data_IF_352270364543
#
_entry.id   IF_352270364543
#
_cell.length_a   1.000
_cell.length_b   1.000
_cell.length_c   1.000
_cell.angle_alpha   90.00
_cell.angle_beta   90.00
_cell.angle_gamma   90.00
#
_symmetry.space_group_name_H-M   'P 1'
#
loop_
_entity.id
_entity.type
_entity.pdbx_description
1 polymer ?
#
# COMPACT_ATOMS: atom_id res chain seq x y z
N UNK A 1 -4.22 33.64 -72.83
CA UNK A 1 -2.50 33.63 -72.81
C UNK A 1 -2.70 35.41 -73.05
N UNK A 2 -2.30 36.35 -72.23
CA UNK A 2 -1.97 37.52 -72.18
C UNK A 2 -0.68 37.56 -72.85
N UNK A 3 -0.71 38.41 -74.15
CA UNK A 3 0.74 39.15 -74.87
C UNK A 3 1.68 39.76 -73.85
N UNK A 4 2.99 39.24 -73.73
CA UNK A 4 3.65 40.55 -73.52
C UNK A 4 4.06 41.91 -73.79
N UNK A 5 3.10 43.17 -72.80
CA UNK A 5 3.41 44.32 -73.37
C UNK A 5 4.89 44.65 -72.94
N UNK A 6 5.81 45.44 -74.20
CA UNK A 6 6.74 46.39 -73.24
C UNK A 6 6.30 47.41 -72.46
N UNK A 7 7.02 47.40 -71.63
CA UNK A 7 7.27 48.88 -70.60
C UNK A 7 8.25 50.25 -71.38
N UNK A 8 6.93 51.20 -71.82
CA UNK A 8 7.72 52.60 -72.30
C UNK A 8 8.56 53.24 -71.86
N UNK A 9 7.56 53.43 -70.40
CA UNK A 9 7.52 54.86 -69.68
C UNK A 9 8.60 53.80 -68.16
N UNK A 10 8.93 54.87 -67.26
CA UNK A 10 9.18 54.69 -65.68
C UNK A 10 8.05 54.59 -64.76
N UNK A 11 6.81 55.34 -65.39
CA UNK A 11 5.52 55.45 -64.58
C UNK A 11 4.73 53.76 -64.88
N UNK A 12 4.67 53.43 -65.65
CA UNK A 12 4.61 52.45 -65.94
C UNK A 12 5.32 51.16 -65.61
N UNK A 13 6.53 51.16 -64.74
CA UNK A 13 7.03 50.10 -64.80
C UNK A 13 6.83 50.09 -62.97
N UNK A 14 6.44 51.35 -62.48
CA UNK A 14 6.41 51.73 -60.87
C UNK A 14 5.00 51.38 -60.87
N UNK A 15 4.44 51.72 -61.55
CA UNK A 15 2.89 50.82 -61.36
C UNK A 15 2.56 49.98 -61.29
N UNK A 16 2.98 48.70 -62.06
CA UNK A 16 3.18 47.18 -61.97
C UNK A 16 3.75 46.71 -61.06
N UNK A 17 4.87 47.32 -60.20
CA UNK A 17 5.72 46.82 -59.08
C UNK A 17 4.80 47.30 -57.81
N UNK A 18 4.30 48.69 -58.05
CA UNK A 18 3.10 48.81 -57.06
C UNK A 18 2.00 47.72 -57.01
N UNK A 19 1.34 47.61 -57.79
CA UNK A 19 0.27 46.50 -58.46
C UNK A 19 0.54 45.27 -57.43
N UNK A 20 1.99 44.64 -58.45
CA UNK A 20 2.52 43.38 -57.59
C UNK A 20 2.93 42.85 -56.33
N UNK A 21 3.54 44.12 -55.68
CA UNK A 21 3.68 44.66 -54.42
C UNK A 21 2.62 44.79 -53.45
N UNK A 22 1.30 45.52 -53.66
CA UNK A 22 0.07 45.57 -53.21
C UNK A 22 -0.41 43.94 -52.70
N UNK A 23 -0.80 43.41 -54.27
CA UNK A 23 -1.21 41.92 -54.00
C UNK A 23 -0.12 41.06 -53.24
N UNK A 24 0.97 41.27 -53.00
CA UNK A 24 1.97 40.65 -52.31
C UNK A 24 1.45 40.62 -50.49
N UNK A 25 1.46 42.19 -50.56
CA UNK A 25 1.50 42.40 -49.40
C UNK A 25 -0.42 41.90 -48.99
N UNK A 26 -1.27 41.58 -49.83
CA UNK A 26 -2.60 41.22 -49.09
C UNK A 26 -2.17 39.97 -48.97
N UNK A 27 -1.76 39.08 -50.28
CA UNK A 27 -1.34 37.42 -49.58
C UNK A 27 -0.74 37.13 -48.27
N UNK A 28 0.36 38.24 -47.55
CA UNK A 28 0.91 38.19 -46.58
C UNK A 28 0.45 38.60 -45.46
N UNK A 29 -0.85 39.34 -45.39
CA UNK A 29 -1.54 39.79 -44.22
C UNK A 29 -1.82 39.52 -42.98
N UNK A 30 -1.75 37.92 -42.90
CA UNK A 30 -2.27 37.11 -41.94
C UNK A 30 -0.59 36.81 -41.26
N UNK A 31 0.56 36.96 -42.35
CA UNK A 31 1.57 36.69 -41.28
C UNK A 31 2.00 36.45 -40.09
N UNK A 32 2.06 37.90 -39.67
CA UNK A 32 2.51 38.04 -38.29
C UNK A 32 1.63 37.42 -36.92
N UNK A 33 0.20 37.50 -37.50
CA UNK A 33 -0.97 37.06 -36.42
C UNK A 33 -0.59 35.31 -36.88
N UNK A 34 -0.48 34.64 -37.86
CA UNK A 34 0.02 33.28 -37.47
C UNK A 34 1.37 32.95 -37.03
N UNK A 35 2.29 33.85 -36.91
CA UNK A 35 3.66 33.72 -36.36
C UNK A 35 3.31 33.55 -34.81
N UNK A 36 2.50 35.10 -34.64
CA UNK A 36 2.44 34.89 -33.34
C UNK A 36 1.52 33.68 -32.31
N UNK A 37 0.70 33.58 -33.09
CA UNK A 37 -0.39 32.41 -32.89
C UNK A 37 0.64 31.18 -33.16
N UNK A 38 1.45 30.85 -33.75
CA UNK A 38 2.36 29.34 -33.54
C UNK A 38 3.04 29.88 -32.21
N UNK A 39 3.80 31.07 -32.32
CA UNK A 39 5.02 31.10 -30.99
C UNK A 39 4.20 30.61 -29.49
N UNK A 40 2.65 31.22 -29.53
CA UNK A 40 1.75 30.79 -28.67
C UNK A 40 1.56 29.66 -28.48
N UNK A 41 1.28 29.12 -29.49
CA UNK A 41 0.89 28.03 -29.28
C UNK A 41 2.06 26.89 -28.86
N UNK A 42 3.22 26.94 -29.29
CA UNK A 42 4.83 26.26 -28.97
C UNK A 42 5.04 26.66 -27.52
N UNK A 43 4.78 27.44 -27.04
CA UNK A 43 4.62 27.94 -25.54
C UNK A 43 3.69 26.99 -24.51
N UNK A 44 2.56 27.06 -24.58
CA UNK A 44 1.02 26.55 -24.51
C UNK A 44 1.63 24.77 -24.46
N UNK A 45 1.96 24.70 -25.52
CA UNK A 45 2.51 23.04 -25.59
C UNK A 45 3.56 22.81 -24.93
N UNK A 46 4.28 23.19 -24.60
CA UNK A 46 5.90 23.02 -23.47
C UNK A 46 4.95 23.24 -22.39
N UNK A 47 4.06 24.27 -21.57
CA UNK A 47 3.52 23.87 -20.16
C UNK A 47 2.44 23.27 -20.12
N UNK A 48 2.06 22.56 -21.18
CA UNK A 48 1.06 21.29 -20.96
C UNK A 48 1.93 19.93 -21.14
N UNK A 49 2.62 20.00 -21.73
CA UNK A 49 3.97 18.76 -21.90
C UNK A 49 4.66 18.75 -20.48
N UNK A 50 4.42 19.57 -19.88
CA UNK A 50 5.54 19.90 -17.86
C UNK A 50 4.24 19.05 -17.21
N UNK A 51 3.31 19.94 -17.35
CA UNK A 51 1.92 19.63 -16.55
C UNK A 51 1.73 18.10 -16.56
N UNK A 52 1.45 17.52 -17.77
CA UNK A 52 1.19 16.31 -18.25
C UNK A 52 2.55 15.00 -17.44
N UNK A 53 3.72 15.61 -17.75
CA UNK A 53 4.97 15.03 -17.11
C UNK A 53 4.83 14.91 -15.45
N UNK A 54 4.43 16.08 -14.75
CA UNK A 54 4.51 16.23 -13.11
C UNK A 54 3.11 15.56 -12.80
N UNK A 55 1.60 15.09 -13.44
CA UNK A 55 1.03 14.50 -12.70
C UNK A 55 0.74 13.13 -13.52
N UNK A 56 1.52 12.77 -14.03
CA UNK A 56 2.21 11.36 -14.52
C UNK A 56 2.97 10.91 -13.20
N UNK A 57 4.40 11.71 -13.13
CA UNK A 57 4.63 11.19 -11.72
C UNK A 57 3.95 11.53 -9.96
N UNK A 58 3.18 12.21 -10.42
CA UNK A 58 2.10 12.55 -9.22
C UNK A 58 1.24 10.75 -8.77
N UNK A 59 1.01 10.41 -9.95
CA UNK A 59 -0.11 9.39 -10.58
C UNK A 59 0.52 7.99 -10.08
N UNK A 60 1.98 8.15 -10.44
CA UNK A 60 2.76 6.93 -9.91
C UNK A 60 3.17 6.77 -8.69
N UNK A 61 3.73 8.29 -7.59
CA UNK A 61 4.15 8.29 -6.09
C UNK A 61 2.27 7.85 -5.99
N UNK A 62 1.42 8.20 -6.30
CA UNK A 62 0.09 7.57 -5.59
C UNK A 62 -0.12 5.92 -5.53
N UNK A 63 0.11 5.61 -6.85
CA UNK A 63 -0.39 4.19 -6.71
C UNK A 63 0.58 3.39 -6.01
N UNK A 64 2.09 4.06 -5.49
CA UNK A 64 3.21 3.15 -4.78
C UNK A 64 2.51 3.12 -3.29
N UNK A 65 2.29 4.54 -2.77
CA UNK A 65 1.44 4.60 -1.64
C UNK A 65 0.10 3.90 -1.50
N UNK A 66 -1.04 3.32 -2.41
CA UNK A 66 -1.61 2.90 -2.60
C UNK A 66 -1.25 1.16 -1.97
N UNK A 67 -0.46 0.86 -2.92
CA UNK A 67 0.32 -0.37 -2.80
C UNK A 67 0.89 -0.90 -1.54
N UNK A 68 1.33 0.39 -0.88
CA UNK A 68 1.98 -0.02 0.25
C UNK A 68 1.09 0.31 1.66
N UNK A 69 -0.09 0.85 1.28
CA UNK A 69 -0.95 0.84 2.43
C UNK A 69 -2.38 -0.40 2.17
N UNK A 70 -2.14 -1.06 1.06
CA UNK A 70 -3.11 -2.25 1.08
C UNK A 70 -2.10 -3.16 1.56
N UNK A 71 -0.96 -3.17 1.07
CA UNK A 71 0.34 -4.60 1.86
C UNK A 71 0.06 -4.38 3.32
N UNK A 72 -0.12 -3.27 4.04
CA UNK A 72 -0.12 -2.98 5.30
C UNK A 72 -1.42 -3.47 5.93
N UNK A 73 -2.52 -3.06 5.35
CA UNK A 73 -4.07 -3.79 5.68
C UNK A 73 -3.44 -4.62 5.48
N UNK A 74 -3.33 -5.75 4.54
CA UNK A 74 -3.54 -7.31 4.46
C UNK A 74 -2.62 -7.92 5.95
N UNK A 75 -1.67 -7.38 6.46
CA UNK A 75 -0.81 -7.29 7.64
C UNK A 75 -1.70 -7.08 9.32
N UNK A 76 -2.20 -6.02 8.94
CA UNK A 76 -2.93 -5.68 10.06
C UNK A 76 -4.32 -7.00 10.28
N UNK A 77 -5.06 -7.26 9.00
CA UNK A 77 -5.68 -7.97 9.32
C UNK A 77 -5.63 -9.99 9.58
N UNK A 78 -4.57 -10.06 8.81
CA UNK A 78 -3.51 -11.30 9.33
C UNK A 78 -3.21 -11.47 10.77
N UNK A 79 -2.61 -10.32 11.42
CA UNK A 79 -2.21 -10.21 13.00
C UNK A 79 -3.76 -10.41 13.73
N UNK A 80 -4.76 -9.39 13.45
CA UNK A 80 -5.62 -9.62 14.13
C UNK A 80 -6.86 -10.82 14.08
N UNK A 81 -7.02 -11.41 12.76
CA UNK A 81 -6.98 -13.06 12.53
C UNK A 81 -6.51 -14.21 13.80
N UNK A 82 -4.85 -13.77 13.28
CA UNK A 82 -3.87 -14.74 14.33
C UNK A 82 -4.25 -14.39 16.31
N UNK A 83 -4.71 -13.51 16.22
CA UNK A 83 -4.93 -12.77 17.53
C UNK A 83 -6.57 -13.68 18.02
N UNK A 84 -7.15 -13.23 17.36
CA UNK A 84 -8.78 -13.76 17.57
C UNK A 84 -8.25 -15.40 17.50
N UNK A 85 -7.93 -16.14 16.99
CA UNK A 85 -7.42 -17.22 16.99
C UNK A 85 -7.06 -17.97 17.82
N UNK A 86 -5.52 -17.31 18.45
CA UNK A 86 -4.92 -17.48 19.76
C UNK A 86 -5.70 -17.26 20.81
N UNK A 87 -6.48 -16.38 21.29
CA UNK A 87 -7.24 -16.24 22.06
C UNK A 87 -8.46 -17.41 22.43
N UNK A 88 -9.58 -17.76 20.84
CA UNK A 88 -10.44 -18.51 21.09
C UNK A 88 -9.64 -19.92 21.24
N UNK A 89 -8.56 -20.13 21.18
CA UNK A 89 -7.80 -21.83 21.11
C UNK A 89 -7.15 -21.79 22.61
N UNK A 90 -7.51 -20.94 23.59
CA UNK A 90 -6.68 -20.85 24.82
C UNK A 90 -4.93 -20.38 24.72
N UNK A 91 -4.68 -20.03 23.58
CA UNK A 91 -2.95 -19.69 23.64
C UNK A 91 -2.68 -18.39 23.93
N UNK A 92 -1.88 -18.13 24.40
CA UNK A 92 -0.79 -16.66 24.72
C UNK A 92 -1.10 -15.80 23.74
N UNK A 93 -1.41 -14.49 24.25
CA UNK A 93 -0.94 -13.75 22.75
C UNK A 93 0.16 -13.26 22.17
N UNK A 94 1.11 -13.59 22.88
CA UNK A 94 2.65 -13.71 22.74
C UNK A 94 2.81 -14.78 21.51
N UNK A 95 2.01 -15.85 21.54
CA UNK A 95 1.94 -17.17 20.42
C UNK A 95 0.99 -16.95 18.91
N UNK A 96 0.26 -15.40 18.88
CA UNK A 96 -0.17 -15.09 17.61
C UNK A 96 0.64 -15.24 16.47
N UNK A 97 1.75 -14.33 16.67
CA UNK A 97 2.71 -14.39 15.58
C UNK A 97 3.53 -15.32 14.94
N UNK A 98 2.80 -16.50 15.98
CA UNK A 98 3.88 -17.62 15.40
C UNK A 98 3.12 -18.92 14.80
N UNK A 99 1.27 -18.79 14.81
CA UNK A 99 0.53 -18.87 13.87
C UNK A 99 0.90 -19.07 12.72
N UNK A 100 0.96 -20.18 11.84
CA UNK A 100 1.34 -20.40 10.39
C UNK A 100 0.03 -20.94 10.04
N UNK A 101 -0.55 -20.14 8.56
CA UNK A 101 -1.14 -20.62 7.75
C UNK A 101 -2.03 -19.17 6.73
N UNK A 102 -2.04 -19.21 5.29
CA UNK A 102 -2.60 -18.86 4.43
C UNK A 102 -4.58 -18.43 4.75
N UNK A 103 -4.84 -19.61 5.15
CA UNK A 103 -6.30 -19.55 5.71
C UNK A 103 -6.56 -19.76 7.22
N UNK A 104 -7.93 -19.57 7.20
CA UNK A 104 -8.32 -19.16 8.21
C UNK A 104 -8.57 -20.56 8.89
N UNK A 105 -9.00 -21.73 8.47
CA UNK A 105 -8.72 -23.13 8.33
C UNK A 105 -7.04 -23.83 8.75
N UNK A 106 -5.95 -22.95 7.78
CA UNK A 106 -5.20 -23.62 8.21
C UNK A 106 -4.23 -22.78 9.93
N UNK A 107 -4.85 -21.54 10.00
CA UNK A 107 -4.35 -21.04 11.10
C UNK A 107 -5.15 -21.76 12.63
N UNK A 108 -6.38 -22.17 12.44
CA UNK A 108 -7.25 -22.59 13.47
C UNK A 108 -6.52 -24.48 13.38
N UNK A 109 -6.31 -24.68 12.30
CA UNK A 109 -5.64 -26.04 12.77
C UNK A 109 -3.96 -26.14 13.15
N UNK A 110 -3.78 -25.44 12.86
CA UNK A 110 -2.33 -25.29 13.86
C UNK A 110 -1.83 -24.45 14.84
N UNK A 111 -3.14 -23.44 15.22
CA UNK A 111 -3.41 -23.34 16.88
C UNK A 111 -4.22 -24.37 17.67
N UNK A 112 -5.00 -25.17 17.01
CA UNK A 112 -5.20 -26.26 17.42
C UNK A 112 -3.71 -27.96 18.40
N UNK A 113 -3.52 -27.45 17.07
CA UNK A 113 -2.29 -28.58 17.20
C UNK A 113 -0.91 -27.82 18.40
N UNK A 114 -0.81 -26.11 18.12
CA UNK A 114 0.02 -25.76 19.24
C UNK A 114 -1.09 -25.56 20.82
N UNK A 115 -2.09 -25.47 21.04
CA UNK A 115 -2.80 -25.99 22.35
C UNK A 115 -2.73 -27.09 22.49
N UNK A 116 -2.62 -27.99 22.08
CA UNK A 116 -2.87 -29.57 22.35
C UNK A 116 -1.43 -29.90 23.20
N UNK A 117 -0.19 -29.23 22.82
CA UNK A 117 1.13 -29.33 22.91
C UNK A 117 1.26 -28.47 24.25
N UNK A 118 0.70 -27.43 24.59
CA UNK A 118 0.19 -26.99 25.81
C UNK A 118 -0.47 -27.42 26.90
N UNK A 119 -1.44 -28.38 26.60
CA UNK A 119 -1.86 -28.61 27.30
C UNK A 119 -0.97 -29.72 28.65
N UNK A 120 -1.37 -29.65 29.83
CA UNK A 120 -0.59 -30.57 30.64
C UNK A 120 -0.50 -31.90 30.25
N UNK A 121 -0.14 -32.71 29.49
CA UNK A 121 -0.10 -34.44 29.40
C UNK A 121 -0.16 -35.24 30.01
N UNK A 122 0.02 -34.94 31.62
CA UNK A 122 -0.15 -35.67 32.61
C UNK A 122 -1.00 -35.40 34.22
N UNK A 123 -1.47 -36.13 34.76
CA UNK A 123 -1.86 -35.39 36.42
C UNK A 123 0.00 -35.18 36.70
N UNK A 124 -0.13 -34.42 37.48
CA UNK A 124 1.04 -33.67 38.35
C UNK A 124 0.89 -35.22 39.30
N UNK A 125 2.02 -36.19 39.39
CA UNK A 125 2.33 -37.23 40.88
C UNK A 125 1.94 -36.35 42.14
N UNK A 126 1.35 -36.69 42.79
CA UNK A 126 1.31 -36.66 44.25
C UNK A 126 2.99 -36.48 44.76
N UNK A 127 3.05 -34.64 45.68
CA UNK A 127 4.36 -34.83 45.98
C UNK A 127 4.64 -36.19 46.68
N UNK A 128 6.10 -36.51 46.42
CA UNK A 128 6.29 -37.84 47.57
C UNK A 128 6.67 -37.27 48.82
N UNK A 129 5.71 -38.36 49.53
CA UNK A 129 5.34 -38.35 51.09
C UNK A 129 7.01 -38.47 51.71
N UNK A 130 7.18 -36.93 52.03
CA UNK A 130 8.42 -36.97 53.19
C UNK A 130 7.96 -37.75 54.65
N UNK A 131 6.94 -38.02 54.84
CA UNK A 131 6.32 -37.81 56.41
C UNK A 131 7.47 -39.02 56.63
N UNK A 132 8.16 -39.24 57.71
CA UNK A 132 8.52 -40.55 58.56
C UNK A 132 7.55 -41.28 59.12
N UNK A 133 7.35 -42.64 58.79
CA UNK A 133 6.83 -43.71 59.10
C UNK A 133 7.22 -43.95 60.64
N UNK A 134 6.27 -43.29 61.11
CA UNK A 134 5.80 -44.12 62.78
C UNK A 134 4.93 -44.55 62.79
N UNK A 135 5.27 -45.74 63.81
CA UNK A 135 4.75 -46.73 64.64
C UNK A 135 4.92 -46.59 65.72
N UNK A 136 3.61 -47.24 66.62
CA UNK A 136 2.89 -47.48 67.60
C UNK A 136 2.06 -45.97 68.44
N UNK A 137 1.67 -45.98 69.11
CA UNK A 137 1.21 -44.46 70.04
C UNK A 137 1.38 -43.31 69.00
N UNK A 138 2.62 -43.37 68.49
CA UNK A 138 3.57 -42.07 67.62
C UNK A 138 2.44 -41.84 66.52
N UNK A 139 1.68 -43.18 65.87
CA UNK A 139 0.75 -43.05 64.79
C UNK A 139 -0.83 -42.21 65.14
N UNK A 140 -1.30 -42.53 66.61
CA UNK A 140 -2.38 -42.05 66.34
C UNK A 140 -2.40 -40.53 66.88
N UNK A 141 -1.70 -39.80 67.73
CA UNK A 141 -1.03 -38.70 67.53
C UNK A 141 -0.81 -38.00 66.08
N UNK A 142 0.06 -38.89 65.12
CA UNK A 142 -0.10 -37.82 63.45
C UNK A 142 -1.11 -37.96 63.38
N UNK A 143 -2.70 -39.01 63.21
CA UNK A 143 -3.90 -39.04 62.94
C UNK A 143 -4.78 -37.81 63.48
N UNK A 144 -4.58 -37.53 64.59
CA UNK A 144 -5.03 -36.06 65.38
C UNK A 144 -4.88 -35.20 65.15
N UNK A 145 -3.40 -34.90 64.71
CA UNK A 145 -2.91 -33.68 63.94
C UNK A 145 -2.91 -33.79 62.93
N UNK A 146 -3.39 -34.63 61.63
CA UNK A 146 -3.80 -34.80 60.56
C UNK A 146 -5.44 -34.31 60.21
N UNK A 147 -6.01 -34.69 61.45
CA UNK A 147 -7.69 -34.25 61.19
C UNK A 147 -7.68 -32.61 62.05
N UNK A 148 -6.96 -32.19 62.63
CA UNK A 148 -6.61 -30.75 62.99
C UNK A 148 -6.36 -29.94 62.14
N UNK A 149 -5.63 -30.38 61.12
CA UNK A 149 -5.10 -29.11 59.91
C UNK A 149 -6.06 -29.49 58.61
N UNK A 150 -7.08 -30.21 58.88
CA UNK A 150 -8.15 -30.32 57.65
C UNK A 150 -9.45 -29.53 57.91
N UNK A 151 -9.63 -28.75 58.99
CA UNK A 151 -10.66 -28.20 59.57
C UNK A 151 -10.98 -26.91 58.78
N UNK A 152 -9.90 -26.24 58.68
CA UNK A 152 -10.48 -24.93 57.50
C UNK A 152 -10.15 -25.13 56.13
#
# INVERSE_FOLDING_TARGET
MSEFKVIETQEELDTIIKARLGRLKEQYADYDELKYRVSTLEAENAGLKETVAQSNQTAADFESQIEGYKSTIAGYETAKTKTAIALKYGLPIEFADRLQGEDEASLIADAERFASLMRPQDPIPPLKDIEPEVKGEDASYKELVRNLNLED
#
